data_IF_447145391383
#
_entry.id   IF_447145391383
#
_cell.length_a   1.000
_cell.length_b   1.000
_cell.length_c   1.000
_cell.angle_alpha   90.00
_cell.angle_beta   90.00
_cell.angle_gamma   90.00
#
_symmetry.space_group_name_H-M   'P 1'
#
loop_
_entity.id
_entity.type
_entity.pdbx_description
1 polymer ?
#
# COMPACT_ATOMS: atom_id res chain seq x y z
N UNK A 1 -7.78 8.49 15.92
CA UNK A 1 -8.39 7.40 16.95
C UNK A 1 -9.45 7.57 17.81
N UNK A 2 -10.48 7.73 17.82
CA UNK A 2 -11.93 8.17 18.14
C UNK A 2 -12.82 7.19 18.73
N UNK A 3 -13.89 7.19 19.73
CA UNK A 3 -14.70 6.15 20.05
C UNK A 3 -15.81 6.74 19.21
N UNK A 4 -16.90 5.75 18.58
CA UNK A 4 -17.86 5.96 17.86
C UNK A 4 -18.88 6.01 18.77
N UNK A 5 -20.41 6.60 18.07
CA UNK A 5 -21.41 6.40 18.96
C UNK A 5 -22.14 5.25 19.88
N UNK A 6 -21.44 4.11 18.77
CA UNK A 6 -21.58 2.19 19.03
C UNK A 6 -21.33 1.88 19.78
N UNK A 7 -19.93 2.76 20.86
CA UNK A 7 -18.66 2.11 21.20
C UNK A 7 -17.63 1.34 20.41
N UNK A 8 -18.22 1.86 18.83
CA UNK A 8 -17.43 0.72 18.05
C UNK A 8 -15.37 1.65 18.33
N UNK A 9 -14.54 1.25 17.89
CA UNK A 9 -13.40 2.06 17.93
C UNK A 9 -13.03 2.50 16.43
N UNK A 10 -13.31 3.76 16.06
CA UNK A 10 -12.99 4.56 14.87
C UNK A 10 -11.29 4.55 14.78
N UNK A 11 -10.69 4.38 13.49
CA UNK A 11 -9.43 4.79 13.53
C UNK A 11 -8.71 4.76 11.75
N UNK A 12 -8.21 5.78 11.43
CA UNK A 12 -7.88 6.35 10.13
C UNK A 12 -6.30 6.89 10.13
N UNK A 13 -5.31 6.15 9.17
CA UNK A 13 -4.73 7.22 8.84
C UNK A 13 -4.23 7.78 7.57
N UNK A 14 -4.03 8.82 7.63
CA UNK A 14 -3.97 9.78 6.33
C UNK A 14 -2.45 9.95 5.80
N UNK A 15 -1.82 9.65 5.22
CA UNK A 15 -0.45 9.81 3.94
C UNK A 15 -0.53 10.63 2.46
N UNK A 16 -0.68 11.72 2.69
CA UNK A 16 -0.94 12.61 1.28
C UNK A 16 -0.14 12.25 0.41
N UNK A 17 1.64 12.47 0.53
CA UNK A 17 2.21 11.91 0.02
C UNK A 17 3.16 10.93 0.45
N UNK A 18 2.77 9.90 -0.66
CA UNK A 18 3.34 8.36 -0.83
C UNK A 18 3.90 8.08 -2.42
N UNK A 19 5.06 9.10 -2.06
CA UNK A 19 5.88 8.46 -3.49
C UNK A 19 6.11 6.89 -3.79
N UNK A 20 5.69 6.37 -4.78
CA UNK A 20 5.81 4.47 -5.15
C UNK A 20 5.40 4.30 -6.70
N UNK A 21 6.55 3.22 -6.70
CA UNK A 21 5.97 2.91 -7.70
C UNK A 21 6.25 1.35 -8.24
N UNK A 22 6.10 0.51 -9.21
CA UNK A 22 6.12 -0.94 -8.97
C UNK A 22 7.04 -1.25 -10.35
N UNK A 23 7.55 -0.43 -11.59
CA UNK A 23 8.04 -0.21 -12.51
C UNK A 23 9.21 0.65 -12.64
N UNK A 24 10.38 0.35 -12.59
CA UNK A 24 11.69 0.81 -12.67
C UNK A 24 12.27 0.73 -11.79
N UNK A 25 13.62 1.59 -11.08
CA UNK A 25 15.07 1.50 -10.36
C UNK A 25 14.99 0.51 -9.82
N UNK A 26 14.94 0.32 -8.35
CA UNK A 26 15.09 -0.69 -7.73
C UNK A 26 13.80 -2.09 -7.92
N UNK A 27 12.86 -1.87 -8.94
CA UNK A 27 12.19 -2.90 -8.59
C UNK A 27 12.13 -3.86 -9.95
N UNK A 28 13.14 -4.03 -10.68
CA UNK A 28 13.53 -4.48 -11.67
C UNK A 28 14.54 -5.82 -11.10
N UNK A 29 14.73 -5.65 -9.73
CA UNK A 29 16.10 -6.30 -9.22
C UNK A 29 15.24 -7.74 -8.71
N UNK A 30 15.85 -8.63 -8.51
CA UNK A 30 15.20 -9.68 -8.53
C UNK A 30 14.18 -10.00 -7.21
N UNK A 31 15.26 -9.83 -6.12
CA UNK A 31 14.34 -10.05 -4.51
C UNK A 31 13.55 -8.69 -4.38
N UNK A 32 13.32 -7.70 -4.96
CA UNK A 32 12.31 -6.60 -4.88
C UNK A 32 10.80 -7.00 -5.57
N UNK A 33 11.41 -7.57 -6.97
CA UNK A 33 10.02 -8.06 -7.75
C UNK A 33 9.27 -8.99 -6.93
N UNK A 34 10.53 -10.18 -6.79
CA UNK A 34 9.23 -11.61 -5.81
C UNK A 34 8.27 -10.81 -4.76
N UNK A 35 9.28 -9.40 -3.87
CA UNK A 35 8.35 -9.04 -2.93
C UNK A 35 6.98 -8.44 -3.53
N UNK A 36 7.36 -7.91 -4.14
CA UNK A 36 5.96 -7.19 -5.10
C UNK A 36 5.02 -8.10 -6.20
N UNK A 37 5.57 -9.36 -6.39
CA UNK A 37 4.82 -10.18 -6.87
C UNK A 37 4.29 -10.68 -5.62
N UNK A 38 4.23 -11.24 -4.08
CA UNK A 38 3.68 -11.45 -3.18
C UNK A 38 2.45 -10.63 -2.60
N UNK A 39 2.74 -9.12 -2.85
CA UNK A 39 1.82 -8.20 -2.94
C UNK A 39 0.43 -7.87 -4.13
N UNK A 40 0.66 -8.86 -4.99
CA UNK A 40 0.18 -8.43 -6.32
C UNK A 40 0.24 -7.22 -6.97
N UNK A 41 1.05 -6.62 -6.50
CA UNK A 41 1.85 -5.49 -7.99
C UNK A 41 2.62 -4.96 -8.06
N UNK A 42 3.43 -6.31 -9.22
CA UNK A 42 4.35 -6.56 -10.02
C UNK A 42 4.39 -5.74 -10.74
N UNK A 43 4.98 -5.24 -11.82
CA UNK A 43 5.48 -4.65 -12.77
C UNK A 43 3.79 -3.50 -13.33
N UNK A 44 3.61 -3.09 -14.17
CA UNK A 44 2.38 -2.37 -14.92
C UNK A 44 1.12 -3.32 -15.23
N UNK A 45 0.22 -2.68 -14.45
CA UNK A 45 -1.07 -3.01 -15.16
C UNK A 45 -1.39 -3.22 -16.67
N UNK A 46 -1.92 -4.42 -16.59
CA UNK A 46 -2.20 -4.39 -18.07
C UNK A 46 -3.89 -3.99 -17.93
N UNK A 47 -4.95 -3.95 -17.10
CA UNK A 47 -5.99 -3.16 -17.40
C UNK A 47 -6.37 -1.69 -17.30
N UNK A 48 -5.71 -1.44 -16.27
CA UNK A 48 -5.36 0.04 -15.63
C UNK A 48 -4.12 0.97 -15.51
N UNK A 49 -3.33 1.68 -16.19
CA UNK A 49 -2.62 2.19 -16.09
C UNK A 49 -1.97 2.66 -14.38
N UNK A 50 -0.87 2.26 -13.74
CA UNK A 50 -1.00 3.65 -12.24
C UNK A 50 -1.51 2.04 -11.44
N UNK A 51 -2.13 1.05 -11.88
CA UNK A 51 -3.17 0.50 -10.61
C UNK A 51 -2.63 -0.25 -9.49
N UNK A 52 -1.38 -0.99 -10.12
CA UNK A 52 -0.55 -1.58 -9.10
C UNK A 52 -0.01 -0.84 -8.09
N UNK A 53 0.57 0.24 -8.42
CA UNK A 53 1.12 1.46 -7.61
C UNK A 53 0.05 2.22 -6.75
N UNK A 54 -1.05 1.98 -7.19
CA UNK A 54 -2.40 2.46 -6.63
C UNK A 54 -2.31 1.53 -5.26
N UNK A 55 -2.32 0.20 -5.62
CA UNK A 55 -2.70 -0.84 -4.97
C UNK A 55 -1.28 -1.01 -3.56
N UNK A 56 -0.58 -0.72 -4.03
CA UNK A 56 0.87 -0.74 -3.49
C UNK A 56 1.35 0.26 -2.23
N UNK A 57 0.52 1.63 -2.37
CA UNK A 57 0.09 2.82 -2.09
C UNK A 57 -0.99 2.43 -0.38
N UNK A 58 -2.57 1.75 -1.10
CA UNK A 58 -2.84 1.02 -0.05
C UNK A 58 -2.22 0.21 1.12
N UNK A 59 -1.76 -0.57 0.40
CA UNK A 59 -1.13 -1.74 1.48
C UNK A 59 0.17 -0.88 2.24
N UNK A 60 0.77 -0.06 1.90
CA UNK A 60 1.58 0.67 2.47
C UNK A 60 0.94 1.04 4.13
N UNK A 61 -0.21 1.90 3.81
CA UNK A 61 -1.14 3.21 4.36
C UNK A 61 -1.67 1.94 5.22
N UNK A 62 -2.15 1.01 4.90
CA UNK A 62 -3.50 -0.09 5.67
C UNK A 62 -1.81 -0.88 6.94
N UNK A 63 -0.98 -1.20 6.27
CA UNK A 63 0.35 -1.98 6.68
C UNK A 63 0.81 -0.66 8.13
N UNK A 64 0.57 0.51 7.95
CA UNK A 64 0.91 1.67 8.31
C UNK A 64 -0.53 1.19 9.87
N UNK A 65 -1.14 1.42 9.41
CA UNK A 65 -2.13 1.75 10.21
C UNK A 65 -2.46 0.58 11.41
N UNK A 66 -1.93 -0.39 10.74
CA UNK A 66 -2.03 -1.82 11.35
C UNK A 66 -0.63 -1.66 12.68
N UNK A 67 0.01 -1.24 12.22
CA UNK A 67 1.11 -1.01 13.07
C UNK A 67 1.09 0.21 14.29
N UNK A 68 0.35 0.97 13.95
CA UNK A 68 -0.28 2.39 14.82
C UNK A 68 -1.14 1.54 15.80
N UNK A 69 -1.56 0.47 15.75
CA UNK A 69 -2.80 -0.71 16.37
C UNK A 69 -2.40 -1.64 17.49
N UNK A 70 -0.55 -1.63 17.27
CA UNK A 70 0.11 -2.68 18.09
C UNK A 70 0.70 -2.13 19.17
#
# INVERSE_FOLDING_TARGET
MEESLKGDLYVSCTMPCVEVGTVGGGTILRPQNECLQTLSCVGPSIITAGEHANRLAEIICSTVLAGEFS
#
